data_IF_469131033354
#
_entry.id   IF_469131033354
#
_cell.length_a   1.000
_cell.length_b   1.000
_cell.length_c   1.000
_cell.angle_alpha   90.00
_cell.angle_beta   90.00
_cell.angle_gamma   90.00
#
_symmetry.space_group_name_H-M   'P 1'
#
loop_
_entity.id
_entity.type
_entity.pdbx_description
1 polymer ?
#
# COMPACT_ATOMS: atom_id res chain seq x y z
N UNK A 1 -49.22 -15.86 -25.18
CA UNK A 1 -50.58 -16.23 -24.26
C UNK A 1 -50.36 -17.74 -24.61
N UNK A 2 -50.92 -18.00 -23.11
CA UNK A 2 -51.37 -19.56 -23.33
C UNK A 2 -50.22 -20.42 -22.89
N UNK A 3 -50.62 -20.67 -21.43
CA UNK A 3 -51.34 -21.40 -20.32
C UNK A 3 -51.25 -22.35 -20.84
N UNK A 4 -50.12 -23.32 -19.39
CA UNK A 4 -50.75 -23.81 -18.05
C UNK A 4 -50.99 -25.26 -18.09
N UNK A 5 -50.24 -26.06 -16.87
CA UNK A 5 -51.18 -27.06 -16.24
C UNK A 5 -50.30 -28.24 -16.80
N UNK A 6 -49.58 -28.93 -15.64
CA UNK A 6 -50.04 -29.24 -13.74
C UNK A 6 -51.34 -30.44 -13.95
N UNK A 7 -50.46 -31.76 -14.11
CA UNK A 7 -51.35 -32.63 -12.66
C UNK A 7 -50.27 -33.99 -12.53
N UNK A 8 -49.90 -34.54 -11.69
CA UNK A 8 -50.06 -35.81 -10.90
C UNK A 8 -50.09 -37.16 -11.37
N UNK A 9 -49.65 -38.00 -11.13
CA UNK A 9 -50.08 -39.28 -10.79
C UNK A 9 -49.22 -39.74 -10.00
N UNK A 10 -49.73 -39.89 -8.86
CA UNK A 10 -48.82 -40.90 -7.61
C UNK A 10 -49.76 -42.98 -7.69
N UNK A 11 -48.58 -43.80 -7.64
CA UNK A 11 -49.31 -44.86 -6.47
C UNK A 11 -48.15 -46.16 -6.92
N UNK A 12 -48.38 -46.62 -5.37
CA UNK A 12 -47.07 -47.47 -4.28
C UNK A 12 -47.43 -49.17 -5.30
N UNK A 13 -46.26 -49.50 -4.07
CA UNK A 13 -46.08 -51.14 -3.89
C UNK A 13 -45.02 -51.74 -4.99
N UNK A 14 -44.46 -52.74 -4.41
CA UNK A 14 -44.18 -53.41 -3.39
C UNK A 14 -42.61 -54.28 -4.06
N UNK A 15 -42.13 -54.57 -2.86
CA UNK A 15 -40.99 -55.77 -2.53
C UNK A 15 -40.25 -56.42 -3.06
N UNK A 16 -38.78 -55.97 -2.24
CA UNK A 16 -37.46 -56.97 -1.89
C UNK A 16 -36.61 -57.94 -2.25
N UNK A 17 -35.27 -57.96 -2.14
CA UNK A 17 -34.84 -59.13 -1.86
C UNK A 17 -33.52 -58.54 -0.79
N UNK A 18 -33.34 -58.97 -0.02
CA UNK A 18 -31.90 -59.09 1.34
C UNK A 18 -30.76 -59.35 0.78
N UNK A 19 -29.84 -58.51 0.66
CA UNK A 19 -28.21 -59.10 0.73
C UNK A 19 -27.41 -58.25 1.84
N UNK A 20 -27.41 -58.34 2.83
CA UNK A 20 -26.22 -58.16 4.05
C UNK A 20 -24.79 -58.29 3.74
N UNK A 21 -24.25 -56.98 3.70
CA UNK A 21 -22.91 -56.62 3.68
C UNK A 21 -22.39 -55.54 4.80
N UNK A 22 -21.37 -56.23 5.78
CA UNK A 22 -20.60 -55.55 6.85
C UNK A 22 -20.95 -53.85 7.02
N UNK A 23 -21.02 -53.64 7.93
CA UNK A 23 -20.77 -52.41 9.12
C UNK A 23 -19.45 -51.84 8.05
N UNK A 24 -19.19 -50.98 7.53
CA UNK A 24 -18.47 -49.77 7.37
C UNK A 24 -19.05 -48.52 8.05
N UNK A 25 -18.66 -48.38 9.24
CA UNK A 25 -18.54 -46.97 10.12
C UNK A 25 -17.89 -45.96 9.13
N UNK A 26 -19.04 -44.98 9.43
CA UNK A 26 -18.68 -43.43 8.54
C UNK A 26 -17.84 -43.09 9.16
N UNK A 27 -16.63 -43.44 7.65
CA UNK A 27 -15.26 -42.82 7.58
C UNK A 27 -15.90 -41.04 7.89
N UNK A 28 -15.25 -40.87 8.87
CA UNK A 28 -15.34 -39.00 9.60
C UNK A 28 -14.07 -38.78 8.68
N UNK A 29 -14.35 -38.18 7.66
CA UNK A 29 -13.18 -37.19 6.53
C UNK A 29 -13.20 -36.02 7.94
N UNK A 30 -12.12 -36.22 8.54
CA UNK A 30 -11.32 -34.94 9.19
C UNK A 30 -11.03 -33.82 7.98
N UNK A 31 -11.85 -33.12 7.92
CA UNK A 31 -11.61 -32.37 7.16
C UNK A 31 -10.59 -31.41 8.55
N UNK A 32 -9.22 -30.77 7.89
CA UNK A 32 -8.52 -30.47 8.62
C UNK A 32 -8.56 -29.19 7.94
N UNK A 33 -9.15 -27.98 8.81
CA UNK A 33 -9.43 -26.86 8.54
C UNK A 33 -8.18 -26.38 8.75
N UNK A 34 -7.27 -25.99 8.13
CA UNK A 34 -6.08 -25.29 8.42
C UNK A 34 -6.50 -23.81 8.62
N UNK A 35 -6.79 -23.57 9.97
CA UNK A 35 -6.81 -22.15 10.56
C UNK A 35 -5.87 -21.69 9.87
N UNK A 36 -5.83 -20.50 8.85
CA UNK A 36 -4.58 -20.08 8.59
C UNK A 36 -4.22 -19.33 9.66
N UNK A 37 -2.90 -19.69 9.84
CA UNK A 37 -2.85 -18.53 11.34
C UNK A 37 -2.74 -17.18 10.92
N UNK A 38 -3.61 -16.30 11.35
CA UNK A 38 -3.43 -14.73 10.71
C UNK A 38 -2.43 -14.31 11.34
N UNK A 39 -1.43 -13.20 10.22
CA UNK A 39 -0.51 -12.83 10.42
C UNK A 39 -0.10 -11.69 11.54
N UNK A 40 0.76 -11.64 12.47
CA UNK A 40 0.45 -10.89 13.88
C UNK A 40 1.40 -9.57 13.92
N UNK A 41 1.36 -9.37 12.00
CA UNK A 41 1.49 -8.26 11.45
C UNK A 41 0.33 -7.27 11.26
N UNK A 42 0.72 -6.19 11.62
CA UNK A 42 -0.40 -4.79 11.15
C UNK A 42 0.35 -3.97 10.21
N UNK A 43 -0.38 -3.51 9.22
CA UNK A 43 0.06 -2.32 8.07
C UNK A 43 -0.93 -1.37 8.04
N UNK A 44 -0.24 -0.29 8.11
CA UNK A 44 -0.29 0.94 7.53
C UNK A 44 0.05 1.89 6.75
N UNK A 45 -1.04 2.33 5.67
CA UNK A 45 -0.57 2.98 4.38
C UNK A 45 -0.82 4.73 4.92
N UNK A 46 0.11 5.80 4.96
CA UNK A 46 -0.30 6.76 5.42
C UNK A 46 0.07 7.70 3.63
N UNK A 47 -0.67 8.37 3.30
CA UNK A 47 0.44 9.75 2.19
C UNK A 47 0.71 10.58 2.26
N UNK A 48 1.61 10.83 1.87
CA UNK A 48 2.51 11.58 2.25
C UNK A 48 2.42 12.71 1.80
N UNK A 49 2.36 13.07 0.29
CA UNK A 49 2.01 14.59 -0.77
C UNK A 49 1.80 13.77 -2.28
N UNK A 50 0.88 14.65 -2.26
CA UNK A 50 0.10 14.20 -3.73
C UNK A 50 0.52 15.39 -4.73
N UNK A 51 0.93 15.36 -5.72
CA UNK A 51 0.46 16.40 -7.10
C UNK A 51 -0.19 15.76 -8.02
N UNK A 52 -0.34 16.95 -9.14
CA UNK A 52 -0.74 16.40 -10.51
C UNK A 52 0.38 15.34 -11.23
N UNK A 53 -0.78 13.90 -11.35
CA UNK A 53 -0.36 12.99 -11.94
C UNK A 53 0.71 12.08 -10.76
N UNK A 54 0.67 12.12 -9.61
CA UNK A 54 0.75 11.13 -8.46
C UNK A 54 0.98 11.70 -7.45
N UNK A 55 1.45 10.95 -6.43
CA UNK A 55 1.64 10.59 -4.71
C UNK A 55 3.15 9.86 -4.32
N UNK A 56 2.64 10.24 -3.30
CA UNK A 56 4.11 9.22 -2.05
C UNK A 56 3.45 8.98 -0.94
N UNK A 57 3.74 7.85 -0.66
CA UNK A 57 3.11 7.58 0.78
C UNK A 57 3.89 6.19 1.75
N UNK A 58 3.60 5.95 2.34
CA UNK A 58 4.63 4.94 3.70
C UNK A 58 3.55 4.36 4.32
N UNK A 59 4.23 2.84 4.07
CA UNK A 59 3.31 2.02 4.60
C UNK A 59 4.63 1.73 6.00
N UNK A 60 3.58 1.90 6.90
CA UNK A 60 4.30 1.46 8.46
C UNK A 60 3.84 -0.21 8.82
N UNK A 61 5.15 -1.18 8.82
CA UNK A 61 4.58 -2.53 9.24
C UNK A 61 5.11 -3.21 10.81
N UNK A 62 4.18 -3.16 11.55
CA UNK A 62 4.45 -3.61 12.91
C UNK A 62 3.98 -5.11 13.58
N UNK A 63 4.55 -5.31 14.45
CA UNK A 63 4.32 -6.70 14.72
C UNK A 63 3.98 -6.84 16.13
N UNK A 64 2.50 -6.62 16.38
CA UNK A 64 1.58 -6.82 17.01
C UNK A 64 1.58 -7.95 18.37
N UNK A 65 1.97 -9.38 17.64
CA UNK A 65 1.95 -10.87 18.24
C UNK A 65 2.91 -10.67 19.26
N UNK A 66 2.77 -11.87 19.75
CA UNK A 66 3.87 -12.27 20.78
C UNK A 66 5.35 -12.92 20.25
N UNK A 67 5.01 -13.35 18.69
CA UNK A 67 6.44 -14.14 18.36
C UNK A 67 7.08 -12.86 17.28
N UNK A 68 8.73 -13.67 16.81
CA UNK A 68 9.32 -12.72 15.64
C UNK A 68 8.79 -13.25 14.84
N UNK A 69 8.69 -12.36 13.45
CA UNK A 69 7.93 -12.36 12.44
C UNK A 69 9.55 -12.60 11.68
N UNK A 70 10.09 -13.53 10.63
CA UNK A 70 10.92 -13.37 9.61
C UNK A 70 10.27 -12.80 8.34
N UNK A 71 10.22 -11.94 7.90
CA UNK A 71 9.79 -11.19 6.45
C UNK A 71 8.99 -11.16 6.42
N UNK A 72 8.29 -9.87 5.60
CA UNK A 72 6.85 -9.73 4.97
C UNK A 72 7.13 -8.94 3.89
N UNK A 73 5.62 -9.50 3.72
CA UNK A 73 4.68 -9.37 2.09
C UNK A 73 3.72 -8.09 2.11
N UNK A 74 3.73 -7.18 1.79
CA UNK A 74 2.30 -6.67 1.84
C UNK A 74 1.90 -6.90 -0.16
N UNK A 75 0.52 -6.93 -0.18
CA UNK A 75 -0.51 -7.38 -1.36
C UNK A 75 -1.28 -6.12 -1.41
N UNK A 76 -1.36 -5.22 -1.88
CA UNK A 76 -2.35 -3.92 -2.43
C UNK A 76 -2.96 -3.86 -3.61
N UNK A 77 -4.10 -3.48 -4.30
CA UNK A 77 -4.38 -2.71 -5.73
C UNK A 77 -3.85 -1.39 -5.97
N UNK A 78 -3.36 -1.09 -7.17
CA UNK A 78 -3.20 0.46 -7.29
C UNK A 78 -4.46 0.54 -8.35
N UNK A 79 -4.52 2.04 -8.20
CA UNK A 79 -6.06 2.53 -9.22
C UNK A 79 -5.43 2.04 -10.29
N UNK A 80 -6.75 2.75 -11.17
CA UNK A 80 -6.51 2.05 -12.65
C UNK A 80 -5.73 3.27 -13.42
N UNK A 81 -4.81 2.82 -14.24
CA UNK A 81 -4.11 3.91 -14.29
C UNK A 81 -3.15 4.47 -14.18
N UNK A 82 -2.68 3.82 -12.50
CA UNK A 82 -1.35 3.95 -11.65
C UNK A 82 -0.57 3.17 -11.78
N UNK A 83 0.66 3.21 -11.51
CA UNK A 83 1.65 2.58 -11.84
C UNK A 83 2.93 3.09 -10.99
N UNK A 84 3.84 1.96 -9.52
CA UNK A 84 4.46 2.46 -9.12
C UNK A 84 5.82 3.24 -9.92
N UNK A 85 6.51 4.34 -9.60
CA UNK A 85 7.73 4.80 -10.24
C UNK A 85 8.84 4.62 -9.64
N UNK A 86 8.69 4.53 -8.36
CA UNK A 86 9.88 4.80 -7.45
C UNK A 86 9.23 4.19 -6.18
N UNK A 87 10.70 3.13 -5.46
CA UNK A 87 10.41 2.58 -4.07
C UNK A 87 11.31 2.29 -3.12
N UNK A 88 10.99 2.47 -1.81
CA UNK A 88 12.53 2.26 -1.23
C UNK A 88 12.23 1.19 0.42
N UNK A 89 13.11 0.72 0.73
CA UNK A 89 12.96 -0.08 2.10
C UNK A 89 12.13 -1.39 1.77
N UNK A 90 12.13 -1.62 0.20
CA UNK A 90 11.41 -3.15 0.03
C UNK A 90 11.69 -3.12 -1.65
N UNK A 91 11.34 -4.29 -2.14
CA UNK A 91 11.40 -4.93 -3.55
C UNK A 91 9.76 -5.47 -3.81
N UNK A 92 9.63 -4.19 -4.92
CA UNK A 92 8.23 -4.30 -5.69
C UNK A 92 7.75 -5.31 -7.04
N UNK A 93 7.05 -5.89 -7.14
CA UNK A 93 6.53 -6.59 -8.65
C UNK A 93 5.05 -6.14 -8.50
N UNK A 94 4.94 -5.42 -9.64
CA UNK A 94 3.37 -5.59 -10.22
C UNK A 94 2.82 -6.54 -11.06
N UNK A 95 1.57 -7.01 -10.97
CA UNK A 95 0.92 -7.96 -12.47
C UNK A 95 -0.56 -7.34 -12.11
N UNK A 96 -0.29 -6.76 -13.28
CA UNK A 96 -1.88 -5.84 -13.72
C UNK A 96 -1.78 -4.63 -12.44
N UNK A 97 -2.86 -4.70 -12.00
CA UNK A 97 -3.30 -3.74 -10.93
C UNK A 97 -2.68 -4.19 -9.30
N UNK A 98 -2.14 -5.28 -9.17
CA UNK A 98 -1.77 -5.79 -7.84
C UNK A 98 -0.19 -5.71 -7.92
N UNK A 99 -0.17 -5.10 -6.96
CA UNK A 99 1.52 -4.65 -6.60
C UNK A 99 1.84 -5.86 -5.26
N UNK A 100 2.99 -6.47 -5.11
CA UNK A 100 3.44 -7.22 -4.55
C UNK A 100 4.52 -6.16 -3.95
N UNK A 101 4.97 -6.63 -2.20
CA UNK A 101 5.90 -5.90 -1.65
C UNK A 101 6.54 -6.69 -1.01
N UNK A 102 8.03 -6.84 -1.21
CA UNK A 102 8.52 -7.45 -0.01
C UNK A 102 9.63 -6.96 0.72
N UNK A 103 10.16 -7.11 1.82
CA UNK A 103 11.05 -6.54 2.62
C UNK A 103 12.22 -6.52 2.00
N UNK A 104 13.07 -5.74 2.08
CA UNK A 104 14.33 -5.42 2.27
C UNK A 104 15.36 -6.42 3.08
N UNK A 105 16.53 -6.83 2.80
CA UNK A 105 17.08 -7.38 3.54
C UNK A 105 17.87 -7.38 4.80
N UNK A 106 17.45 -5.67 5.49
CA UNK A 106 17.32 -5.49 6.75
C UNK A 106 16.21 -4.89 7.33
N UNK A 107 15.09 -5.00 6.70
CA UNK A 107 14.05 -5.00 7.85
C UNK A 107 13.25 -5.56 7.44
N UNK A 108 13.38 -6.54 7.61
CA UNK A 108 12.64 -8.15 7.43
C UNK A 108 12.19 -8.81 8.78
N UNK A 109 13.16 -8.63 9.74
CA UNK A 109 13.01 -9.42 10.68
C UNK A 109 12.58 -8.72 12.16
N UNK A 110 11.20 -8.69 12.33
CA UNK A 110 10.62 -7.82 13.14
C UNK A 110 10.11 -8.79 14.83
N UNK A 111 10.78 -8.20 15.74
CA UNK A 111 10.49 -9.21 16.95
C UNK A 111 9.24 -8.36 17.83
N UNK A 112 8.76 -8.95 18.78
CA UNK A 112 7.43 -8.60 18.92
C UNK A 112 7.30 -6.63 19.41
N UNK A 113 6.40 -5.90 18.67
CA UNK A 113 6.17 -4.99 19.33
C UNK A 113 7.35 -3.77 17.90
N UNK A 114 8.27 -4.27 17.17
CA UNK A 114 9.22 -3.92 16.40
C UNK A 114 8.13 -3.73 15.04
N UNK A 115 9.14 -2.18 14.25
CA UNK A 115 8.36 -1.88 13.17
C UNK A 115 9.34 -2.17 11.62
N UNK A 116 8.92 -1.94 10.81
CA UNK A 116 9.69 -1.26 9.56
C UNK A 116 8.70 -0.48 8.79
N UNK A 117 9.41 0.18 7.77
CA UNK A 117 8.82 1.36 7.01
C UNK A 117 9.13 1.24 5.45
N UNK A 118 8.02 1.04 4.60
CA UNK A 118 8.25 0.73 3.58
C UNK A 118 7.43 2.34 2.71
N UNK A 119 8.45 2.26 1.40
CA UNK A 119 7.37 3.92 0.73
C UNK A 119 7.90 3.73 -0.74
N UNK A 120 6.73 4.54 -1.29
CA UNK A 120 6.59 4.09 -2.82
C UNK A 120 5.92 5.57 -3.28
N UNK A 121 6.15 5.51 -4.77
CA UNK A 121 6.16 7.17 -5.37
C UNK A 121 4.91 6.31 -6.29
N UNK A 122 4.01 6.74 -6.58
CA UNK A 122 2.89 6.55 -7.76
C UNK A 122 3.16 7.69 -8.68
N UNK A 123 2.79 7.30 -10.21
CA UNK A 123 2.15 7.91 -11.34
C UNK A 123 0.53 7.66 -11.38
N UNK A 124 -0.06 8.59 -11.80
CA UNK A 124 -1.60 8.26 -11.47
C UNK A 124 -1.59 9.26 -13.22
N UNK A 125 -2.91 8.72 -13.50
CA UNK A 125 -3.33 9.27 -14.80
C UNK A 125 -4.58 10.32 -14.39
N UNK A 126 -5.15 10.36 -13.48
CA UNK A 126 -6.07 10.81 -13.13
C UNK A 126 -6.02 11.61 -12.08
N UNK A 127 -7.21 11.91 -11.08
CA UNK A 127 -7.21 12.77 -9.81
C UNK A 127 -6.52 11.31 -9.00
N UNK A 128 -6.23 12.25 -7.73
CA UNK A 128 -5.75 11.31 -7.02
C UNK A 128 -6.95 10.05 -6.30
N UNK A 129 -6.24 8.69 -6.33
CA UNK A 129 -7.24 7.64 -6.22
C UNK A 129 -6.55 6.74 -4.93
N UNK A 130 -6.71 6.39 -3.53
CA UNK A 130 -6.38 5.58 -2.81
C UNK A 130 -5.90 3.97 -3.04
N UNK A 131 -5.16 3.76 -2.36
CA UNK A 131 -5.11 1.72 -2.37
C UNK A 131 -6.00 1.05 -2.21
N UNK A 132 -5.99 0.15 -2.45
CA UNK A 132 -7.07 -1.25 -2.16
C UNK A 132 -6.72 -2.32 -1.92
N UNK A 133 -7.92 -3.31 -1.63
CA UNK A 133 -7.50 -4.62 -0.99
C UNK A 133 -5.85 -5.04 -0.53
N UNK A 134 -5.84 -4.23 0.39
CA UNK A 134 -4.36 -4.18 1.29
C UNK A 134 -4.12 -5.39 1.61
N UNK A 135 -3.24 -6.27 1.69
CA UNK A 135 -2.97 -7.40 3.16
C UNK A 135 -1.88 -7.64 3.46
N UNK A 136 -1.35 -7.88 4.10
CA UNK A 136 -0.27 -8.34 4.97
C UNK A 136 0.03 -9.99 5.51
N UNK A 137 1.30 -10.32 4.86
CA UNK A 137 1.28 -11.72 4.83
C UNK A 137 0.08 -12.53 4.55
N UNK A 138 -0.54 -12.15 3.91
CA UNK A 138 -1.96 -12.85 3.90
C UNK A 138 -3.01 -12.19 4.73
N UNK A 139 -2.81 -11.73 6.01
CA UNK A 139 -3.82 -11.45 6.50
C UNK A 139 -4.44 -9.60 6.11
N UNK A 140 -6.01 -9.66 6.12
CA UNK A 140 -6.47 -8.09 6.10
C UNK A 140 -6.15 -7.23 6.84
N UNK A 141 -4.86 -7.24 8.14
CA UNK A 141 -4.73 -6.32 8.46
C UNK A 141 -3.88 -5.04 8.76
N UNK A 142 -4.48 -4.77 7.15
CA UNK A 142 -3.64 -3.59 6.79
C UNK A 142 -4.82 -2.45 6.52
N UNK A 143 -4.31 -1.06 6.50
CA UNK A 143 -5.30 0.06 6.53
C UNK A 143 -4.61 1.00 5.58
N UNK A 144 -5.33 1.23 4.81
CA UNK A 144 -4.96 2.51 4.18
C UNK A 144 -5.58 3.93 4.31
N UNK A 145 -4.78 4.73 5.27
CA UNK A 145 -5.03 6.04 5.09
C UNK A 145 -5.02 6.34 3.73
N UNK A 146 -6.35 7.00 3.10
CA UNK A 146 -5.93 7.84 2.23
C UNK A 146 -5.82 9.24 2.68
N UNK A 147 -5.22 9.83 1.88
CA UNK A 147 -4.66 11.88 1.99
C UNK A 147 -6.16 11.93 2.75
N UNK A 148 -5.42 12.90 3.68
CA UNK A 148 -6.30 13.68 4.48
C UNK A 148 -7.02 14.39 3.65
N UNK A 149 -8.14 14.80 3.03
CA UNK A 149 -8.94 15.88 2.44
C UNK A 149 -8.47 17.12 3.05
N UNK A 150 -7.19 17.27 2.42
CA UNK A 150 -7.13 19.11 3.01
C UNK A 150 -8.23 19.27 1.81
N UNK A 151 -9.60 19.76 2.16
CA UNK A 151 -10.63 20.55 1.45
C UNK A 151 -9.63 21.58 1.31
N UNK A 152 -8.99 21.84 -0.16
CA UNK A 152 -8.97 23.29 -0.33
C UNK A 152 -10.05 23.97 -0.10
N UNK A 153 -10.10 24.63 0.47
CA UNK A 153 -10.81 26.00 0.69
C UNK A 153 -10.77 26.86 -0.59
N UNK A 154 -11.55 26.22 -1.87
CA UNK A 154 -11.65 26.92 -3.10
C UNK A 154 -12.39 27.92 -2.65
N UNK A 155 -12.66 28.79 -1.84
CA UNK A 155 -13.26 30.15 -1.42
C UNK A 155 -12.60 30.64 -2.14
N UNK A 156 -12.86 30.73 -3.44
CA UNK A 156 -12.36 32.21 -4.40
C UNK A 156 -12.71 33.14 -4.14
N UNK A 157 -11.81 33.91 -3.03
CA UNK A 157 -11.54 35.20 -3.02
C UNK A 157 -11.78 36.09 -3.96
N UNK A 158 -12.76 36.52 -4.65
CA UNK A 158 -12.94 37.24 -5.79
C UNK A 158 -12.91 38.88 -5.36
N UNK A 159 -12.08 39.00 -4.70
CA UNK A 159 -11.87 40.86 -4.17
C UNK A 159 -10.75 41.26 -5.20
N UNK A 160 -10.85 41.51 -6.45
CA UNK A 160 -9.87 42.26 -6.71
C UNK A 160 -9.72 43.63 -6.15
N UNK A 161 -8.76 43.20 -5.15
CA UNK A 161 -7.82 44.71 -4.93
C UNK A 161 -7.36 45.58 -6.31
N UNK A 162 -7.64 46.22 -6.82
CA UNK A 162 -6.96 47.33 -7.14
C UNK A 162 -6.45 48.12 -6.58
N UNK A 163 -5.58 48.53 -6.21
CA UNK A 163 -4.32 48.81 -5.64
C UNK A 163 -2.75 48.84 -6.06
N UNK A 164 -2.78 49.77 -7.10
CA UNK A 164 -1.76 50.04 -7.74
C UNK A 164 -0.41 51.18 -6.75
N UNK A 165 -0.10 50.17 -5.99
CA UNK A 165 1.11 50.50 -5.24
C UNK A 165 2.46 50.58 -5.91
N UNK A 166 2.81 51.96 -6.72
CA UNK A 166 4.10 52.21 -7.64
C UNK A 166 4.70 52.30 -6.23
N UNK A 167 5.49 51.95 -5.65
CA UNK A 167 6.66 52.30 -4.86
C UNK A 167 8.11 51.68 -5.70
N UNK A 168 8.92 52.22 -6.48
CA UNK A 168 10.39 51.79 -7.00
C UNK A 168 10.99 52.03 -5.67
N UNK A 169 11.37 50.87 -5.22
CA UNK A 169 12.92 50.95 -4.30
C UNK A 169 14.34 50.18 -5.28
N UNK A 170 14.81 51.38 -5.92
CA UNK A 170 16.23 51.05 -6.02
C UNK A 170 16.89 51.21 -4.79
N UNK A 171 17.40 50.24 -4.36
CA UNK A 171 18.61 50.09 -3.51
C UNK A 171 19.65 49.06 -4.40
N UNK A 172 20.53 49.95 -4.95
CA UNK A 172 21.84 49.24 -5.15
C UNK A 172 22.28 48.57 -4.60
N UNK A 173 22.78 46.86 -4.18
CA UNK A 173 23.53 46.66 -3.40
C UNK A 173 24.88 45.87 -4.09
N UNK A 174 25.66 47.17 -4.44
CA UNK A 174 27.49 47.13 -4.60
C UNK A 174 28.23 46.75 -3.69
N UNK A 175 28.02 45.50 -3.81
CA UNK A 175 29.82 45.11 -2.70
C UNK A 175 30.14 43.33 -3.39
N UNK A 176 30.95 43.36 -4.30
CA UNK A 176 31.98 42.18 -4.41
C UNK A 176 32.90 42.40 -3.32
N UNK A 177 33.17 41.35 -1.70
CA UNK A 177 33.90 41.37 -2.07
C UNK A 177 35.71 40.71 -2.52
N UNK A 178 36.50 41.51 -3.13
CA UNK A 178 37.86 40.91 -3.50
C UNK A 178 38.67 40.72 -2.28
N UNK A 179 38.54 39.18 -1.74
CA UNK A 179 39.94 38.30 -1.40
C UNK A 179 40.73 37.93 -2.38
N UNK A 180 41.72 37.65 -2.91
CA UNK A 180 42.69 36.92 -3.60
C UNK A 180 43.71 36.47 -2.43
N UNK A 181 43.30 35.61 -1.42
CA UNK A 181 44.67 35.05 -0.53
C UNK A 181 45.53 34.08 -1.84
N UNK A 182 47.06 35.38 -1.82
CA UNK A 182 48.03 34.83 -1.84
C UNK A 182 48.79 33.86 -1.17
N UNK A 183 49.12 32.74 -1.40
CA UNK A 183 50.06 31.64 -0.20
C UNK A 183 51.06 31.03 -1.42
N UNK A 184 52.44 31.50 -1.51
CA UNK A 184 53.44 31.34 -2.17
C UNK A 184 53.87 30.03 -1.25
N UNK A 185 53.67 29.22 -1.20
CA UNK A 185 54.48 28.11 -0.15
C UNK A 185 55.64 27.43 -1.28
N UNK A 186 57.17 27.98 -0.57
CA UNK A 186 58.32 27.45 -0.79
C UNK A 186 58.97 26.73 0.49
N UNK A 187 59.22 25.24 -0.14
CA UNK A 187 59.79 24.67 0.80
C UNK A 187 61.17 23.42 -0.08
N UNK A 188 61.80 23.61 0.29
CA UNK A 188 63.22 23.01 -0.82
C UNK A 188 63.67 21.61 -0.84
N UNK A 189 64.39 21.39 -1.92
CA UNK A 189 64.53 19.56 -2.12
C UNK A 189 66.25 19.64 -0.98
N UNK A 190 66.04 18.49 -0.07
CA UNK A 190 67.35 18.05 0.04
C UNK A 190 67.40 16.28 0.34
N UNK A 191 67.67 14.94 -0.02
CA UNK A 191 69.17 15.19 -0.57
C UNK A 191 69.00 13.42 -1.28
#
# INVERSE_FOLDING_TARGET
MKQRTGSIIRWITSLSLIAAFAAIGPISSITSSSAAASSPLKAVFATSSIWNGGYTGNFTISNTGSTTVNGWTLVFSLPSGSAVTNSWNGSTTQSGSVETVTNASWNGKLAPGASATFGLQLSDQGPYAPLANCTINSATNCQIQGAAVVTPTTTPTTTPTTTPTTTPTTTPTTTPTTTPTTTPTTTPTTT
#
